data_IF_818704367982
#
_entry.id   IF_818704367982
#
_cell.length_a   1.000
_cell.length_b   1.000
_cell.length_c   1.000
_cell.angle_alpha   90.00
_cell.angle_beta   90.00
_cell.angle_gamma   90.00
#
_symmetry.space_group_name_H-M   'P 1'
#
loop_
_entity.id
_entity.type
_entity.pdbx_description
1 polymer ?
#
# COMPACT_ATOMS: atom_id res chain seq x y z
N UNK A 1 -20.63 -2.94 4.50
CA UNK A 1 -21.98 -2.60 4.74
C UNK A 1 -22.65 -1.09 3.85
N UNK A 2 -23.17 -0.91 5.53
CA UNK A 2 -24.09 0.28 5.52
C UNK A 2 -22.93 1.60 4.34
N UNK A 3 -21.32 1.45 4.49
CA UNK A 3 -21.33 2.30 3.85
C UNK A 3 -21.30 2.70 2.34
N UNK A 4 -21.69 1.29 1.88
CA UNK A 4 -22.36 1.26 0.65
C UNK A 4 -22.70 1.97 -0.01
N UNK A 5 -23.86 2.58 1.10
CA UNK A 5 -24.70 3.18 0.50
C UNK A 5 -25.14 4.62 0.52
N UNK A 6 -23.63 5.01 1.43
CA UNK A 6 -23.57 6.48 1.65
C UNK A 6 -22.85 7.18 0.44
N UNK A 7 -23.80 7.33 -0.55
CA UNK A 7 -23.94 8.20 -1.56
C UNK A 7 -22.56 7.71 -2.50
N UNK A 8 -23.03 7.42 -4.08
CA UNK A 8 -21.85 6.77 -4.62
C UNK A 8 -20.85 7.75 -5.27
N UNK A 9 -21.68 8.91 -5.33
CA UNK A 9 -20.36 9.77 -5.56
C UNK A 9 -19.15 9.99 -4.49
N UNK A 10 -19.62 10.07 -3.09
CA UNK A 10 -18.45 10.51 -2.31
C UNK A 10 -17.59 9.13 -2.14
N UNK A 11 -18.30 7.90 -2.49
CA UNK A 11 -16.92 6.68 -2.65
C UNK A 11 -15.99 6.96 -3.37
N UNK A 12 -16.47 7.39 -4.96
CA UNK A 12 -15.93 7.88 -6.32
C UNK A 12 -14.89 8.41 -5.70
N UNK A 13 -15.09 9.72 -4.90
CA UNK A 13 -14.39 10.49 -5.11
C UNK A 13 -13.03 10.37 -3.33
N UNK A 14 -13.32 9.22 -2.54
CA UNK A 14 -12.70 9.16 -1.54
C UNK A 14 -12.05 7.80 -2.36
N UNK A 15 -12.35 7.00 -3.20
CA UNK A 15 -11.03 5.68 -3.84
C UNK A 15 -10.34 6.66 -5.06
N UNK A 16 -10.52 7.66 -5.53
CA UNK A 16 -9.51 7.94 -5.90
C UNK A 16 -8.73 8.64 -5.41
N UNK A 17 -8.91 9.32 -4.22
CA UNK A 17 -7.87 9.87 -3.51
C UNK A 17 -7.41 8.46 -2.78
N UNK A 18 -7.96 7.59 -2.20
CA UNK A 18 -7.22 6.52 -1.74
C UNK A 18 -6.39 5.40 -2.43
N UNK A 19 -6.39 5.74 -4.18
CA UNK A 19 -5.84 4.99 -5.03
C UNK A 19 -4.44 5.69 -4.81
N UNK A 20 -4.56 7.09 -5.33
CA UNK A 20 -3.50 8.14 -4.99
C UNK A 20 -2.92 7.90 -3.85
N UNK A 21 -2.79 8.13 -2.62
CA UNK A 21 -2.26 7.63 -1.59
C UNK A 21 -1.75 6.34 -1.27
N UNK A 22 -2.06 5.07 -2.26
CA UNK A 22 -2.00 4.17 -1.70
C UNK A 22 -0.49 3.80 -2.98
N UNK A 23 -0.89 4.57 -4.06
CA UNK A 23 0.31 4.53 -4.63
C UNK A 23 1.54 5.23 -4.20
N UNK A 24 1.33 6.56 -3.42
CA UNK A 24 2.44 6.99 -2.90
C UNK A 24 2.96 6.22 -2.09
N UNK A 25 2.06 5.31 -1.21
CA UNK A 25 3.03 4.83 -0.42
C UNK A 25 3.87 3.74 -0.33
N UNK A 26 2.69 3.33 -1.61
CA UNK A 26 3.93 1.51 -2.24
C UNK A 26 5.24 2.53 -2.81
N UNK A 27 4.81 3.29 -3.51
CA UNK A 27 6.30 3.76 -4.04
C UNK A 27 7.48 3.62 -3.27
N UNK A 28 6.57 4.52 -2.36
CA UNK A 28 7.90 4.78 -0.71
C UNK A 28 8.12 3.26 -0.41
N UNK A 29 7.47 2.72 0.25
CA UNK A 29 7.80 1.60 0.18
C UNK A 29 8.88 0.21 -0.27
N UNK A 30 8.41 0.40 -1.75
CA UNK A 30 9.38 0.29 -2.37
C UNK A 30 10.30 0.63 -2.39
N UNK A 31 11.23 1.90 -2.84
CA UNK A 31 12.21 2.61 -1.98
C UNK A 31 12.67 2.01 -1.16
N UNK A 32 12.27 1.77 0.14
CA UNK A 32 12.69 1.35 1.05
C UNK A 32 13.44 -0.25 1.15
N UNK A 33 12.38 -0.82 0.31
CA UNK A 33 12.90 -2.46 0.29
C UNK A 33 13.97 -2.24 -0.60
N UNK A 34 14.04 -1.66 -1.38
CA UNK A 34 15.22 -1.67 -2.71
C UNK A 34 16.70 -1.13 -1.93
N UNK A 35 16.21 -0.23 -0.85
CA UNK A 35 17.48 0.37 -0.47
C UNK A 35 17.94 -0.53 0.84
N UNK A 36 16.85 -1.30 1.58
CA UNK A 36 17.30 -1.83 2.89
C UNK A 36 17.56 -3.45 2.49
N UNK A 37 17.00 -3.56 1.36
CA UNK A 37 17.18 -5.27 1.45
C UNK A 37 17.48 -5.91 -0.21
N UNK A 38 17.97 -4.63 -0.88
CA UNK A 38 18.81 -5.06 -1.73
C UNK A 38 17.87 -5.41 -3.31
N UNK A 39 16.74 -5.31 -2.85
CA UNK A 39 15.60 -5.50 -4.19
C UNK A 39 15.83 -4.81 -5.39
N UNK A 40 14.90 -5.55 -6.51
CA UNK A 40 15.10 -4.90 -7.68
C UNK A 40 13.86 -4.28 -7.09
N UNK A 41 13.31 -3.38 -8.21
CA UNK A 41 11.83 -2.21 -8.11
C UNK A 41 10.69 -3.06 -8.17
N UNK A 42 10.71 -4.38 -9.48
CA UNK A 42 9.81 -5.57 -9.42
C UNK A 42 10.01 -6.71 -8.20
N UNK A 43 10.98 -6.49 -7.94
CA UNK A 43 11.30 -7.58 -6.72
C UNK A 43 10.23 -6.92 -5.67
N UNK A 44 10.39 -5.77 -5.44
CA UNK A 44 9.88 -5.14 -4.27
C UNK A 44 8.46 -5.48 -4.39
N UNK A 45 8.07 -4.46 -5.72
CA UNK A 45 6.83 -4.88 -5.94
C UNK A 45 5.84 -5.44 -5.80
N UNK A 46 6.70 -7.05 -5.92
CA UNK A 46 6.11 -8.04 -6.10
C UNK A 46 6.16 -8.81 -4.19
N UNK A 47 7.00 -8.64 -3.79
CA UNK A 47 6.99 -8.53 -1.91
C UNK A 47 5.82 -8.15 -1.18
N UNK A 48 5.37 -6.61 -1.59
CA UNK A 48 4.28 -6.18 -1.54
C UNK A 48 3.03 -6.79 -1.87
N UNK A 49 2.96 -7.26 -2.67
CA UNK A 49 1.66 -7.74 -3.42
C UNK A 49 1.46 -9.30 -2.46
N UNK A 50 2.74 -9.83 -2.86
CA UNK A 50 2.82 -11.33 -1.56
C UNK A 50 2.26 -11.21 -0.64
N UNK A 51 3.12 -10.30 0.14
CA UNK A 51 2.04 -10.00 1.66
C UNK A 51 1.02 -9.68 1.44
N UNK A 52 0.86 -8.80 0.93
CA UNK A 52 -0.84 -8.16 1.08
C UNK A 52 -1.29 -10.16 0.71
N UNK A 53 -1.82 -10.66 0.09
CA UNK A 53 -2.23 -11.87 0.05
C UNK A 53 -2.30 -12.62 1.20
N UNK A 54 -0.86 -12.43 1.19
CA UNK A 54 -0.46 -13.68 2.81
C UNK A 54 -1.26 -13.07 3.62
N UNK A 55 -1.09 -12.01 4.07
CA UNK A 55 -2.22 -11.69 5.41
C UNK A 55 -3.26 -11.22 5.56
N UNK A 56 -3.40 -10.86 4.02
CA UNK A 56 -4.61 -10.68 3.24
C UNK A 56 -5.14 -9.30 4.52
N UNK A 57 -3.86 -8.53 3.75
CA UNK A 57 -4.07 -6.90 3.52
C UNK A 57 -3.91 -6.55 2.02
N UNK A 58 -4.39 -4.95 2.47
CA UNK A 58 -4.79 -4.14 1.21
C UNK A 58 -2.84 -3.94 1.33
N UNK A 59 -2.39 -3.49 -0.04
CA UNK A 59 -1.69 -3.20 -0.44
C UNK A 59 -0.91 -2.03 0.10
N UNK A 60 -2.01 -0.92 0.43
CA UNK A 60 -1.83 0.15 1.58
C UNK A 60 -1.47 -0.43 2.68
N UNK A 61 -2.38 -1.12 3.15
CA UNK A 61 -1.72 -1.34 4.87
C UNK A 61 -0.32 -2.04 4.97
N UNK A 62 0.15 -3.09 4.06
CA UNK A 62 1.34 -3.76 3.76
C UNK A 62 2.20 -2.75 3.40
N UNK A 63 2.03 -1.28 2.94
CA UNK A 63 3.02 -0.31 2.57
C UNK A 63 3.27 0.20 4.04
N UNK A 64 2.10 0.80 4.47
CA UNK A 64 1.90 1.30 5.55
C UNK A 64 2.96 0.95 7.01
N UNK A 65 3.02 -0.39 6.82
CA UNK A 65 3.74 -1.94 7.63
C UNK A 65 5.07 -1.59 7.42
N UNK A 66 5.21 -1.30 6.24
CA UNK A 66 6.66 -1.30 5.71
C UNK A 66 7.58 -0.18 6.14
N UNK A 67 6.39 1.01 5.94
CA UNK A 67 7.01 2.20 6.70
C UNK A 67 7.20 2.37 8.06
N UNK A 68 6.47 2.11 8.63
CA UNK A 68 6.57 1.81 10.15
C UNK A 68 7.81 1.00 10.61
N UNK A 69 7.92 0.09 10.05
CA UNK A 69 9.10 -1.25 10.09
C UNK A 69 10.32 0.10 10.24
N UNK A 70 10.55 0.54 8.91
CA UNK A 70 11.85 0.84 8.55
C UNK A 70 12.19 2.52 9.04
N UNK A 71 11.33 2.86 8.85
CA UNK A 71 11.61 4.17 9.03
C UNK A 71 11.36 4.73 10.21
N UNK A 72 10.82 4.00 11.22
CA UNK A 72 10.58 4.24 12.46
C UNK A 72 11.65 3.71 13.41
N UNK A 73 12.67 2.86 12.83
CA UNK A 73 13.91 2.54 13.03
C UNK A 73 14.96 3.29 12.39
#
# INVERSE_FOLDING_TARGET
SRHAEITALEAEISDLTDRFETRKLVERAKSLLISNMGLTEPEAFRWIQKTSMDRRLTMREVAETVLNQIEKN
#
